data_IF_618617290286
#
_entry.id   IF_618617290286
#
_cell.length_a   1.000
_cell.length_b   1.000
_cell.length_c   1.000
_cell.angle_alpha   90.00
_cell.angle_beta   90.00
_cell.angle_gamma   90.00
#
_symmetry.space_group_name_H-M   'P 1'
#
loop_
_entity.id
_entity.type
_entity.pdbx_description
1 polymer ?
#
# COMPACT_ATOMS: atom_id res chain seq x y z
N UNK A 1 18.72 0.47 13.82
CA UNK A 1 17.59 0.73 12.90
C UNK A 1 16.31 0.34 12.60
N UNK A 2 15.52 1.29 11.80
CA UNK A 2 14.07 1.09 12.20
C UNK A 2 13.53 -0.01 11.25
N UNK A 3 12.37 -1.21 11.91
CA UNK A 3 12.10 -1.92 11.23
C UNK A 3 11.15 -1.60 10.25
N UNK A 4 10.58 -0.33 10.08
CA UNK A 4 9.34 0.01 9.23
C UNK A 4 10.35 0.39 7.72
N UNK A 5 9.68 -0.30 7.11
CA UNK A 5 9.49 -0.45 5.60
C UNK A 5 8.66 0.29 4.83
N UNK A 6 8.51 0.73 3.57
CA UNK A 6 7.38 0.87 2.62
C UNK A 6 7.93 0.40 0.91
N UNK A 7 6.78 -0.04 0.41
CA UNK A 7 7.08 -0.50 -0.53
C UNK A 7 5.64 0.61 -1.39
N UNK A 8 5.57 1.04 -2.16
CA UNK A 8 5.51 1.86 -3.30
C UNK A 8 5.00 1.41 -4.07
N UNK A 9 3.80 1.19 -4.54
CA UNK A 9 3.45 -0.15 -6.33
C UNK A 9 2.97 1.30 -7.02
N UNK A 10 3.85 1.58 -8.54
CA UNK A 10 4.31 2.16 -9.19
C UNK A 10 3.76 2.09 -10.40
N UNK A 11 3.65 1.20 -10.99
CA UNK A 11 3.24 0.10 -12.11
C UNK A 11 1.91 0.53 -12.75
N UNK A 12 1.07 1.16 -12.17
CA UNK A 12 -0.29 1.63 -13.20
C UNK A 12 -0.11 2.35 -14.42
N UNK A 13 -0.81 2.09 -15.16
CA UNK A 13 -1.11 2.34 -17.16
C UNK A 13 -1.59 3.65 -17.10
N UNK A 14 -2.24 4.28 -15.98
CA UNK A 14 -2.57 5.55 -16.10
C UNK A 14 -3.76 5.47 -17.15
N UNK A 15 -4.18 5.09 -18.57
CA UNK A 15 -5.24 5.04 -19.48
C UNK A 15 -6.39 5.79 -19.28
N UNK A 16 -6.91 6.21 -17.97
CA UNK A 16 -7.92 7.05 -17.62
C UNK A 16 -7.68 8.49 -17.83
N UNK A 17 -6.36 8.89 -17.98
CA UNK A 17 -5.82 10.39 -17.68
C UNK A 17 -4.87 10.69 -19.15
N UNK A 18 -5.81 9.88 -20.40
CA UNK A 18 -5.49 9.94 -21.63
C UNK A 18 -6.10 11.46 -22.22
N UNK A 19 -5.41 12.46 -23.21
CA UNK A 19 -4.09 12.50 -23.48
C UNK A 19 -3.21 12.77 -22.30
N UNK A 20 -2.96 12.81 -21.54
CA UNK A 20 -2.30 13.54 -20.29
C UNK A 20 -1.13 11.95 -19.83
N UNK A 21 -2.16 11.25 -19.78
CA UNK A 21 -1.13 9.98 -19.26
C UNK A 21 -0.59 9.38 -20.99
N UNK A 22 0.58 8.67 -20.90
CA UNK A 22 1.10 7.68 -21.90
C UNK A 22 1.76 6.87 -21.02
N UNK A 23 1.97 5.39 -21.76
CA UNK A 23 2.76 4.12 -21.15
C UNK A 23 3.56 4.47 -20.35
N UNK A 24 4.81 5.55 -20.93
CA UNK A 24 5.57 5.39 -20.15
C UNK A 24 5.63 6.77 -19.03
N UNK A 25 4.45 7.65 -19.33
CA UNK A 25 3.95 8.49 -18.23
C UNK A 25 2.80 8.38 -17.58
N UNK A 26 2.55 7.60 -16.69
CA UNK A 26 1.26 7.48 -16.44
C UNK A 26 1.36 8.52 -14.50
N UNK A 27 -0.08 8.61 -14.62
CA UNK A 27 -0.64 9.64 -13.92
C UNK A 27 0.20 9.76 -12.58
N UNK A 28 0.99 9.15 -11.95
CA UNK A 28 1.47 9.19 -11.12
C UNK A 28 3.00 9.47 -10.83
N UNK A 29 3.12 9.98 -12.18
CA UNK A 29 4.68 10.60 -12.85
C UNK A 29 4.24 12.19 -13.27
N UNK A 30 2.86 12.67 -13.24
CA UNK A 30 2.60 13.85 -14.00
C UNK A 30 2.42 14.63 -12.58
N UNK A 31 2.37 15.84 -13.18
CA UNK A 31 2.52 17.07 -12.07
C UNK A 31 0.95 17.52 -12.70
N UNK A 32 0.29 16.42 -11.62
CA UNK A 32 -1.63 17.32 -11.84
C UNK A 32 -2.01 18.43 -10.96
N UNK A 33 -1.59 18.26 -9.72
CA UNK A 33 -1.72 18.98 -8.52
C UNK A 33 -0.89 20.35 -7.86
N UNK A 34 0.01 20.17 -7.99
CA UNK A 34 0.78 20.78 -7.64
C UNK A 34 2.24 21.04 -8.61
N UNK A 35 3.82 21.66 -7.74
CA UNK A 35 4.80 21.32 -8.77
C UNK A 35 5.57 20.36 -8.62
N UNK A 36 4.61 19.14 -8.25
CA UNK A 36 5.23 17.76 -7.57
C UNK A 36 4.21 16.90 -8.02
N UNK A 37 5.07 15.73 -8.57
CA UNK A 37 4.02 14.46 -8.91
C UNK A 37 4.00 13.27 -7.83
N UNK A 38 2.84 12.84 -8.01
CA UNK A 38 1.80 12.32 -6.84
C UNK A 38 2.94 11.15 -6.17
N UNK A 39 4.04 10.81 -7.14
CA UNK A 39 5.12 9.51 -6.67
C UNK A 39 5.83 10.73 -5.42
N UNK A 40 6.24 11.81 -6.19
CA UNK A 40 7.04 12.66 -4.97
C UNK A 40 6.33 12.66 -3.84
N UNK A 41 4.89 13.64 -4.00
CA UNK A 41 4.47 13.49 -2.71
C UNK A 41 4.21 12.37 -1.87
N UNK A 42 3.93 10.91 -2.80
CA UNK A 42 4.07 9.96 -1.56
C UNK A 42 4.89 9.31 -1.11
N UNK A 43 6.48 9.50 -1.39
CA UNK A 43 7.71 9.65 -0.83
C UNK A 43 7.45 10.60 -0.03
N UNK A 44 7.50 11.86 -0.01
CA UNK A 44 7.57 12.79 1.09
C UNK A 44 6.73 12.44 2.52
N UNK A 45 5.29 12.40 1.76
CA UNK A 45 4.37 12.20 3.14
C UNK A 45 5.02 10.83 4.18
N UNK A 46 6.23 9.82 3.51
CA UNK A 46 6.80 9.23 4.67
C UNK A 46 7.79 9.78 5.64
N UNK A 47 7.99 10.93 5.32
CA UNK A 47 9.40 11.61 5.60
C UNK A 47 9.34 11.53 7.82
N UNK A 48 9.97 11.16 8.48
CA UNK A 48 10.22 11.48 9.65
C UNK A 48 9.12 9.96 10.16
N UNK A 49 8.87 9.47 9.33
CA UNK A 49 8.34 7.31 9.73
C UNK A 49 8.97 6.38 9.08
N UNK A 50 9.79 6.75 7.73
CA UNK A 50 10.20 5.39 7.41
C UNK A 50 11.33 5.95 6.70
N UNK A 51 12.58 5.47 6.98
CA UNK A 51 13.93 6.35 6.38
C UNK A 51 14.10 5.89 5.05
N UNK A 52 14.73 6.65 4.23
CA UNK A 52 14.48 6.49 2.63
C UNK A 52 15.29 5.04 2.39
N UNK A 53 15.99 4.91 2.96
CA UNK A 53 16.92 3.63 2.79
C UNK A 53 16.16 2.19 2.58
N UNK A 54 14.77 2.30 3.70
CA UNK A 54 13.99 1.80 3.91
C UNK A 54 12.50 1.58 2.92
N UNK A 55 12.83 2.71 2.23
CA UNK A 55 11.43 2.74 0.94
C UNK A 55 11.82 2.21 -0.42
N UNK A 56 11.00 1.04 -0.89
CA UNK A 56 10.98 0.48 -2.08
C UNK A 56 10.27 0.91 -2.90
N UNK A 57 10.82 0.95 -4.27
CA UNK A 57 9.60 1.00 -4.93
C UNK A 57 9.33 0.31 -6.12
N UNK A 58 8.27 -0.62 -6.50
CA UNK A 58 8.02 -1.68 -7.95
C UNK A 58 7.48 -0.70 -8.43
N UNK A 59 7.40 -0.85 -9.90
CA UNK A 59 7.01 -0.12 -11.13
C UNK A 59 7.43 -1.22 -12.28
N UNK A 60 6.53 -0.64 -13.68
CA UNK A 60 7.47 -1.72 -14.50
C UNK A 60 8.42 -1.26 -15.57
N UNK A 61 9.02 -2.20 -16.45
CA UNK A 61 9.97 -1.83 -17.10
C UNK A 61 9.73 -0.62 -18.24
N UNK A 62 8.53 0.01 -18.49
CA UNK A 62 8.17 1.12 -19.44
C UNK A 62 8.70 2.47 -18.36
N UNK A 63 8.24 2.07 -17.36
CA UNK A 63 8.18 3.52 -16.64
C UNK A 63 9.80 3.96 -15.33
N UNK A 64 10.37 2.32 -14.95
CA UNK A 64 11.22 2.54 -14.48
C UNK A 64 12.29 3.68 -14.71
N UNK A 65 13.10 3.89 -16.32
CA UNK A 65 14.19 5.39 -16.44
C UNK A 65 13.08 6.72 -15.68
N UNK A 66 11.61 6.80 -15.82
CA UNK A 66 11.16 7.56 -15.67
C UNK A 66 10.90 7.70 -14.19
N UNK A 67 10.46 6.82 -13.10
CA UNK A 67 10.49 6.85 -12.20
C UNK A 67 12.11 7.36 -11.65
N UNK A 68 13.13 6.73 -11.83
CA UNK A 68 14.42 6.57 -11.50
C UNK A 68 14.95 8.40 -11.76
N UNK A 69 14.11 8.92 -12.70
CA UNK A 69 14.36 10.56 -13.06
C UNK A 69 13.95 11.50 -11.82
N UNK A 70 12.47 10.75 -11.16
CA UNK A 70 11.70 11.88 -10.45
C UNK A 70 11.92 11.37 -8.85
N UNK A 71 12.46 10.17 -8.75
CA UNK A 71 12.41 9.70 -7.23
C UNK A 71 14.02 9.86 -6.46
N UNK A 72 14.58 10.82 -6.91
CA UNK A 72 16.28 11.11 -6.69
C UNK A 72 16.02 10.69 -5.55
N UNK A 73 15.21 11.12 -4.50
CA UNK A 73 15.85 11.24 -3.22
C UNK A 73 15.96 9.35 -2.44
N UNK A 74 15.53 8.52 -3.33
CA UNK A 74 15.76 7.48 -2.68
C UNK A 74 17.22 6.54 -3.42
N UNK A 75 17.49 5.45 -2.98
CA UNK A 75 18.82 4.89 -3.34
C UNK A 75 18.75 4.23 -4.69
N UNK A 76 19.19 4.48 -5.54
CA UNK A 76 19.07 4.06 -6.76
C UNK A 76 18.76 2.02 -6.71
N UNK A 77 19.14 1.52 -5.67
CA UNK A 77 19.07 0.43 -5.84
C UNK A 77 17.39 0.25 -5.08
N UNK A 78 17.15 0.72 -4.46
CA UNK A 78 15.12 0.71 -4.55
C UNK A 78 14.14 0.84 -5.17
N UNK A 79 14.77 0.93 -5.94
CA UNK A 79 13.57 1.06 -7.59
C UNK A 79 14.17 -0.39 -8.21
N UNK A 80 12.61 -1.02 -8.20
CA UNK A 80 12.96 -2.11 -9.16
C UNK A 80 11.70 -2.30 -10.69
N UNK A 81 11.89 -2.85 -11.54
CA UNK A 81 10.93 -2.87 -12.24
C UNK A 81 10.33 -4.51 -12.20
N UNK A 82 9.23 -4.32 -12.22
CA UNK A 82 8.52 -5.77 -12.62
C UNK A 82 9.17 -7.03 -13.59
N UNK A 83 9.16 -8.05 -13.47
CA UNK A 83 9.36 -9.09 -14.62
C UNK A 83 8.87 -8.85 -15.56
N UNK A 84 7.36 -8.83 -15.32
CA UNK A 84 6.23 -9.32 -16.02
C UNK A 84 5.26 -8.86 -14.69
N UNK A 85 4.05 -7.85 -15.85
CA UNK A 85 2.86 -7.46 -15.29
C UNK A 85 1.63 -9.00 -14.89
N UNK A 86 1.71 -8.61 -13.33
CA UNK A 86 1.04 -10.18 -12.65
C UNK A 86 -0.17 -9.75 -11.65
N UNK A 87 -0.61 -8.19 -11.64
CA UNK A 87 -1.78 -8.05 -11.42
C UNK A 87 -0.94 -7.38 -9.24
N UNK A 88 -1.88 -7.61 -8.25
CA UNK A 88 -0.68 -6.68 -6.95
C UNK A 88 -0.41 -7.52 -5.59
N UNK A 89 -1.42 -8.57 -5.89
CA UNK A 89 -0.51 -9.93 -4.94
C UNK A 89 0.67 -10.39 -5.49
N UNK A 90 1.16 -10.36 -6.58
CA UNK A 90 2.58 -10.97 -7.08
C UNK A 90 3.70 -9.61 -6.51
N UNK A 91 3.39 -8.65 -7.30
CA UNK A 91 4.29 -7.05 -6.80
C UNK A 91 4.04 -7.46 -5.60
N UNK A 92 3.12 -7.43 -4.64
CA UNK A 92 3.63 -7.63 -3.54
C UNK A 92 4.40 -8.43 -2.43
N UNK A 93 4.27 -9.70 -3.12
CA UNK A 93 4.88 -10.81 -2.82
C UNK A 93 6.60 -10.77 -3.45
N UNK A 94 6.53 -9.81 -4.24
CA UNK A 94 7.93 -9.74 -4.65
C UNK A 94 8.50 -8.40 -3.60
N UNK A 95 7.97 -7.87 -3.45
CA UNK A 95 8.43 -6.58 -2.26
C UNK A 95 8.72 -7.38 -1.13
N UNK A 96 7.85 -7.91 -0.46
CA UNK A 96 7.75 -8.73 0.82
C UNK A 96 9.16 -9.80 0.40
N UNK A 97 9.42 -10.41 -0.79
CA UNK A 97 10.95 -11.26 -0.27
C UNK A 97 11.80 -10.27 -0.66
N UNK A 98 12.13 -9.12 -1.43
CA UNK A 98 13.10 -8.09 -1.33
C UNK A 98 13.58 -7.29 -0.16
N UNK A 99 11.98 -7.18 0.70
CA UNK A 99 12.21 -6.44 2.03
C UNK A 99 13.10 -7.52 2.70
N UNK A 100 12.45 -8.87 2.92
CA UNK A 100 12.84 -10.02 3.75
C UNK A 100 14.24 -10.03 3.43
N UNK A 101 14.77 -10.20 2.22
CA UNK A 101 16.45 -10.40 2.49
C UNK A 101 16.97 -8.99 2.49
N UNK A 102 16.59 -8.14 3.52
CA UNK A 102 16.98 -6.89 3.62
C UNK A 102 17.18 -6.90 5.63
N UNK A 103 16.12 -7.37 6.20
CA UNK A 103 15.46 -7.67 7.18
C UNK A 103 14.13 -8.24 7.59
N UNK A 104 14.62 -9.37 7.62
CA UNK A 104 13.30 -10.53 8.05
C UNK A 104 11.75 -10.22 8.91
N UNK A 105 12.54 -9.41 10.02
CA UNK A 105 11.82 -8.93 11.00
C UNK A 105 10.59 -7.59 10.44
N UNK A 106 10.86 -7.42 9.88
CA UNK A 106 10.08 -6.01 9.31
C UNK A 106 8.96 -5.89 9.21
N UNK A 107 8.25 -4.63 9.93
CA UNK A 107 6.62 -3.94 9.38
C UNK A 107 7.11 -3.38 8.33
N UNK A 108 5.81 -4.00 7.31
CA UNK A 108 5.45 -3.40 5.85
C UNK A 108 4.36 -2.81 5.64
N UNK A 109 5.01 -1.31 5.13
CA UNK A 109 3.21 -0.28 4.53
C UNK A 109 3.38 -0.44 3.44
N UNK A 110 2.06 -1.08 2.22
CA UNK A 110 2.10 -0.84 1.06
C UNK A 110 1.07 -0.05 0.81
N UNK A 111 1.90 1.06 -0.30
CA UNK A 111 1.44 2.07 -0.57
C UNK A 111 0.91 2.56 -2.20
N UNK A 112 -0.01 2.56 -2.72
CA UNK A 112 -0.10 3.09 -3.85
C UNK A 112 0.59 4.52 -4.42
N UNK A 113 1.41 4.87 -5.71
CA UNK A 113 1.60 5.44 -5.77
C UNK A 113 1.06 6.94 -6.33
N UNK A 114 -0.38 6.79 -6.61
CA UNK A 114 -1.12 7.31 -7.75
C UNK A 114 -2.61 7.87 -6.67
N UNK A 115 -1.91 8.21 -5.43
CA UNK A 115 -3.41 8.93 -4.39
C UNK A 115 -2.49 10.51 -4.23
N UNK A 116 -3.82 11.05 -3.97
CA UNK A 116 -3.48 13.02 -3.60
C UNK A 116 -4.14 12.30 -1.79
N UNK A 117 -3.49 12.85 -1.16
CA UNK A 117 -3.44 13.22 0.52
C UNK A 117 -3.00 14.32 0.33
N UNK A 118 -3.82 15.60 1.38
CA UNK A 118 -3.35 16.82 1.33
C UNK A 118 -2.91 16.73 2.82
N UNK A 119 -3.41 16.16 3.28
CA UNK A 119 -3.30 16.27 5.12
C UNK A 119 -2.23 15.28 5.07
N UNK A 120 -0.92 15.67 5.51
CA UNK A 120 -0.11 14.96 5.68
C UNK A 120 0.18 14.34 7.63
N UNK A 121 -0.36 15.03 8.35
CA UNK A 121 0.04 15.05 9.24
C UNK A 121 -1.11 13.69 10.04
N UNK A 122 -2.19 13.99 9.61
CA UNK A 122 -2.81 12.88 9.59
C UNK A 122 -2.67 12.09 9.19
N UNK A 123 -2.41 11.55 7.90
CA UNK A 123 -1.90 10.30 7.31
C UNK A 123 -0.83 9.82 7.87
N UNK A 124 0.26 10.79 8.31
CA UNK A 124 1.39 9.98 9.18
C UNK A 124 0.89 9.55 10.65
N UNK A 125 -0.22 10.24 11.12
CA UNK A 125 -0.69 9.59 12.51
C UNK A 125 -1.55 8.47 12.44
N UNK A 126 -2.23 8.18 11.11
CA UNK A 126 -2.73 7.00 11.10
C UNK A 126 -1.89 5.77 10.40
N UNK A 127 -1.04 6.40 9.68
CA UNK A 127 -0.30 5.07 9.37
C UNK A 127 0.88 4.42 10.64
N UNK A 128 1.72 5.61 11.51
CA UNK A 128 1.84 5.28 12.39
C UNK A 128 1.29 4.98 13.42
N UNK A 129 0.17 4.57 13.55
CA UNK A 129 -0.60 3.71 14.64
C UNK A 129 -0.70 2.34 14.05
N UNK A 130 -1.11 2.22 12.67
CA UNK A 130 -0.86 0.91 11.91
C UNK A 130 0.49 0.35 11.78
N UNK A 131 1.65 0.39 11.65
CA UNK A 131 2.78 0.43 11.78
C UNK A 131 3.09 -0.37 13.33
N UNK A 132 2.38 0.50 14.48
CA UNK A 132 2.91 -0.23 15.70
C UNK A 132 1.61 -1.27 16.11
N UNK A 133 0.20 -1.07 15.65
CA UNK A 133 -0.54 -2.12 15.53
C UNK A 133 0.47 -3.29 14.81
N UNK A 134 0.64 -2.99 13.95
CA UNK A 134 1.11 -4.14 12.66
C UNK A 134 2.91 -5.00 13.53
N UNK A 135 3.58 -4.11 14.52
CA UNK A 135 4.40 -4.78 14.95
C UNK A 135 4.12 -5.28 16.12
N UNK A 136 3.15 -5.07 16.70
CA UNK A 136 3.12 -5.45 18.05
C UNK A 136 1.99 -6.82 17.76
N UNK A 137 1.43 -7.19 16.59
CA UNK A 137 0.51 -8.57 16.47
C UNK A 137 0.22 -9.20 14.96
N UNK A 138 -0.29 -10.05 15.54
CA UNK A 138 -0.64 -10.50 14.03
C UNK A 138 -1.22 -10.34 13.13
N UNK A 139 -1.45 -9.17 13.05
CA UNK A 139 -2.84 -8.07 12.11
C UNK A 139 -2.31 -7.92 10.60
N UNK A 140 -3.42 -8.36 9.78
CA UNK A 140 -3.26 -7.52 8.43
C UNK A 140 -4.11 -6.42 8.80
N UNK A 141 -3.24 -4.96 8.79
CA UNK A 141 -4.27 -3.84 9.08
C UNK A 141 -4.29 -3.03 7.72
N UNK A 142 -5.28 -2.49 7.57
CA UNK A 142 -5.83 -1.60 6.41
C UNK A 142 -6.47 -0.68 6.54
N UNK A 143 -6.52 0.97 5.88
CA UNK A 143 -6.76 1.67 5.98
C UNK A 143 -8.26 2.03 5.39
N UNK A 144 -9.20 2.55 6.52
CA UNK A 144 -10.58 2.80 5.88
C UNK A 144 -10.73 4.36 5.53
N UNK A 145 -11.44 4.70 4.30
CA UNK A 145 -11.89 5.58 4.23
C UNK A 145 -13.24 5.82 4.32
N UNK A 146 -14.08 7.16 5.06
CA UNK A 146 -14.86 7.07 5.06
C UNK A 146 -16.43 7.75 3.96
N UNK A 147 -16.85 6.69 3.30
CA UNK A 147 -17.70 6.69 2.19
C UNK A 147 -18.80 8.15 2.06
N UNK A 148 -18.91 8.87 1.13
CA UNK A 148 -19.49 10.01 0.88
C UNK A 148 -20.02 9.88 -0.16
N UNK A 149 -20.28 8.88 -1.29
CA UNK A 149 -20.90 8.55 -2.05
C UNK A 149 -21.45 6.90 -2.44
N UNK A 150 -22.02 6.11 -3.20
CA UNK A 150 -21.88 4.92 -3.77
C UNK A 150 -21.32 4.18 -4.52
N UNK A 151 -19.59 3.97 -4.48
CA UNK A 151 -19.03 3.52 -5.40
C UNK A 151 -18.60 2.68 -5.41
N UNK A 152 -19.09 1.76 -6.56
CA UNK A 152 -18.70 0.54 -7.04
C UNK A 152 -17.60 0.21 -7.42
N UNK A 153 -16.89 0.84 -7.79
CA UNK A 153 -15.22 1.01 -8.26
C UNK A 153 -14.15 0.26 -6.99
N UNK A 154 -14.49 0.75 -5.85
CA UNK A 154 -14.03 0.86 -4.64
C UNK A 154 -14.00 -0.55 -4.14
N UNK A 155 -13.01 -1.06 -2.96
CA UNK A 155 -13.77 -2.03 -1.88
C UNK A 155 -13.80 -1.11 -0.74
N UNK A 156 -14.87 -2.05 -0.28
CA UNK A 156 -15.54 -2.16 0.80
C UNK A 156 -15.78 -3.06 1.93
N UNK A 157 -15.04 -2.18 3.34
CA UNK A 157 -14.61 -2.49 4.58
C UNK A 157 -15.81 -2.37 5.51
N UNK A 158 -16.09 -3.48 5.99
CA UNK A 158 -17.20 -3.71 7.42
C UNK A 158 -16.25 -3.33 8.73
N UNK A 159 -16.84 -2.90 9.42
CA UNK A 159 -16.03 -1.98 10.37
C UNK A 159 -17.14 -2.95 11.97
N UNK A 160 -16.33 -3.79 12.58
CA UNK A 160 -16.56 -4.37 13.53
C UNK A 160 -16.44 -3.99 15.10
N UNK A 161 -16.81 -4.69 15.55
CA UNK A 161 -16.13 -3.47 17.21
C UNK A 161 -14.81 -3.43 17.24
N UNK A 162 -14.21 -2.64 18.20
CA UNK A 162 -13.39 -2.48 18.45
C UNK A 162 -12.34 -3.26 18.83
N UNK A 163 -10.81 -2.98 17.97
CA UNK A 163 -10.05 -4.11 18.62
C UNK A 163 -9.71 -4.23 19.80
N UNK A 164 -8.96 -5.10 20.76
CA UNK A 164 -8.44 -5.77 21.50
C UNK A 164 -7.01 -5.77 21.78
N UNK A 165 -6.68 -4.38 21.76
CA UNK A 165 -4.99 -4.20 21.30
C UNK A 165 -3.59 -4.66 22.43
N UNK A 166 -4.58 -4.13 23.84
CA UNK A 166 -3.86 -4.45 24.84
C UNK A 166 -2.66 -3.08 24.89
N UNK A 167 -2.42 -1.91 23.94
CA UNK A 167 -2.08 -0.95 24.05
C UNK A 167 -2.84 0.17 23.31
N UNK A 168 -2.12 1.16 23.65
CA UNK A 168 -3.24 2.41 23.36
C UNK A 168 -2.16 3.05 21.71
N UNK A 169 -3.68 3.40 21.15
CA UNK A 169 -2.98 4.04 19.69
C UNK A 169 -4.01 5.66 19.58
N UNK A 170 -3.16 6.32 19.02
CA UNK A 170 -4.12 7.55 18.79
C UNK A 170 -5.13 7.69 18.14
N UNK A 171 -6.03 6.72 17.19
CA UNK A 171 -6.92 6.34 16.74
C UNK A 171 -7.10 4.96 17.05
N UNK A 172 -8.45 4.91 17.51
CA UNK A 172 -9.10 3.90 17.40
C UNK A 172 -9.00 2.35 16.23
N UNK A 173 -8.26 1.52 15.87
CA UNK A 173 -8.87 0.78 15.60
C UNK A 173 -10.17 -0.41 15.96
N UNK A 174 -9.92 -0.79 14.64
CA UNK A 174 -12.05 -1.95 14.73
C UNK A 174 -11.56 -3.10 13.72
N UNK A 175 -11.63 -3.65 14.06
CA UNK A 175 -11.75 -5.08 13.54
C UNK A 175 -12.73 -5.02 12.00
N UNK A 176 -11.98 -5.90 11.10
CA UNK A 176 -12.88 -5.84 9.49
C UNK A 176 -13.68 -7.49 9.76
N UNK A 177 -15.09 -7.42 9.69
CA UNK A 177 -15.88 -8.17 9.78
C UNK A 177 -15.77 -8.93 7.82
N UNK A 178 -16.21 -8.18 7.50
CA UNK A 178 -15.92 -8.22 5.65
C UNK A 178 -15.53 -7.18 5.00
N UNK A 179 -14.86 -7.94 3.83
CA UNK A 179 -13.80 -6.91 3.30
C UNK A 179 -14.71 -7.76 1.42
N UNK A 180 -15.25 -6.76 0.99
CA UNK A 180 -15.70 -6.85 -0.52
C UNK A 180 -15.36 -6.19 -1.58
N UNK A 181 -14.21 -6.36 -2.41
CA UNK A 181 -13.51 -5.69 -3.26
C UNK A 181 -15.02 -5.72 -4.58
N UNK A 182 -14.96 -4.25 -5.04
CA UNK A 182 -15.44 -3.81 -5.96
C UNK A 182 -17.17 -4.58 -5.55
N UNK A 183 -18.14 -3.76 -4.95
CA UNK A 183 -19.57 -4.17 -4.96
C UNK A 183 -20.53 -4.11 -6.43
N UNK A 184 -21.54 -4.70 -6.32
CA UNK A 184 -22.47 -3.93 -7.36
C UNK A 184 -22.92 -2.60 -6.79
N UNK A 185 -23.92 -2.08 -7.54
CA UNK A 185 -23.93 -0.61 -7.74
C UNK A 185 -25.16 -0.49 -6.06
N UNK A 186 -25.88 -1.22 -6.49
CA UNK A 186 -26.86 -1.76 -5.29
C UNK A 186 -26.81 -2.38 -3.96
N UNK A 187 -25.38 -2.93 -3.81
CA UNK A 187 -24.92 -3.48 -3.06
C UNK A 187 -23.94 -2.13 -1.81
N UNK A 188 -23.54 -1.24 -2.83
CA UNK A 188 -22.86 0.10 -2.79
C UNK A 188 -23.40 1.06 -1.90
N UNK A 189 -24.78 1.09 -2.88
CA UNK A 189 -25.51 2.41 -1.56
C UNK A 189 -25.82 1.46 -0.61
N UNK A 190 -26.62 0.14 -0.54
CA UNK A 190 -26.95 -0.37 0.92
C UNK A 190 -25.57 -0.27 1.94
N UNK A 191 -24.34 -0.45 1.06
CA UNK A 191 -23.18 -0.43 2.54
C UNK A 191 -23.08 1.08 3.09
N UNK A 192 -23.46 2.02 1.91
CA UNK A 192 -23.29 3.80 1.95
C UNK A 192 -24.46 3.71 3.07
N UNK A 193 -25.67 2.90 2.96
CA UNK A 193 -26.80 3.22 3.69
C UNK A 193 -26.51 2.86 5.28
N UNK A 194 -25.80 1.66 5.51
CA UNK A 194 -25.95 1.26 6.90
C UNK A 194 -24.86 1.86 7.44
N UNK A 195 -23.92 2.82 6.69
CA UNK A 195 -22.91 3.23 7.43
C UNK A 195 -21.85 2.72 8.53
N UNK A 196 -21.55 1.45 8.70
CA UNK A 196 -20.59 0.78 9.33
C UNK A 196 -19.69 0.66 8.01
N UNK A 197 -19.47 0.66 7.10
CA UNK A 197 -18.66 0.36 5.66
C UNK A 197 -17.30 1.76 5.61
N UNK A 198 -16.44 1.52 5.34
CA UNK A 198 -15.36 2.40 4.83
C UNK A 198 -14.96 1.64 3.37
N UNK A 199 -14.29 2.60 2.74
CA UNK A 199 -13.78 2.26 1.86
C UNK A 199 -12.14 1.67 1.88
N UNK A 200 -11.41 1.00 0.86
CA UNK A 200 -10.90 0.22 1.72
C UNK A 200 -9.76 1.21 0.38
N UNK A 201 -8.96 1.89 1.75
CA UNK A 201 -7.40 3.07 0.46
C UNK A 201 -7.05 2.67 -0.20
N UNK A 202 -7.12 1.10 -0.15
CA UNK A 202 -5.53 -0.09 -0.93
C UNK A 202 -4.12 0.14 -0.40
N UNK A 203 -4.23 0.64 1.14
CA UNK A 203 -3.35 0.55 1.64
C UNK A 203 -3.40 -0.18 2.76
N UNK A 204 -1.94 -1.42 2.80
CA UNK A 204 -1.89 -2.20 3.96
C UNK A 204 -0.69 -2.43 4.65
N UNK A 205 -0.34 -2.84 5.67
CA UNK A 205 0.43 -2.98 6.98
C UNK A 205 0.39 -3.73 7.66
N UNK A 206 1.41 -5.09 7.58
CA UNK A 206 1.78 -6.05 8.20
C UNK A 206 3.21 -6.25 8.18
N UNK A 207 3.55 -7.05 9.53
CA UNK A 207 4.76 -7.64 9.85
C UNK A 207 5.22 -8.88 9.11
N UNK A 208 6.29 -8.57 8.03
CA UNK A 208 6.66 -9.79 7.19
C UNK A 208 6.02 -10.93 7.78
N UNK A 209 6.67 -11.84 8.80
CA UNK A 209 6.15 -13.00 9.43
C UNK A 209 4.47 -13.36 9.43
N UNK A 210 3.81 -12.06 9.72
CA UNK A 210 2.71 -12.26 9.57
C UNK A 210 2.16 -12.49 8.34
N UNK A 211 1.85 -11.53 7.08
CA UNK A 211 1.80 -11.28 5.92
C UNK A 211 2.30 -12.94 5.07
N UNK A 212 3.53 -13.35 5.27
CA UNK A 212 4.11 -14.61 4.68
C UNK A 212 3.57 -15.72 5.45
N UNK A 213 2.84 -16.08 6.76
CA UNK A 213 2.07 -17.10 7.44
C UNK A 213 0.84 -16.94 6.35
N UNK A 214 0.21 -15.90 6.24
CA UNK A 214 -0.94 -15.71 5.45
C UNK A 214 -0.71 -16.37 3.98
N UNK A 215 -0.20 -15.93 3.28
CA UNK A 215 0.14 -16.33 2.18
C UNK A 215 0.45 -17.89 2.16
N UNK A 216 0.84 -18.28 2.91
CA UNK A 216 1.00 -19.83 3.14
C UNK A 216 -0.34 -20.72 3.25
N UNK A 217 -1.02 -19.87 3.98
CA UNK A 217 -2.10 -20.51 4.06
C UNK A 217 -3.22 -20.54 2.81
N UNK A 218 -3.20 -19.17 2.49
CA UNK A 218 -4.33 -18.70 1.27
C UNK A 218 -3.96 -19.18 -0.04
N UNK A 219 -2.56 -18.87 -0.43
CA UNK A 219 -2.16 -18.55 -2.03
C UNK A 219 -0.24 -19.27 -1.73
N UNK A 220 -0.26 -20.69 -1.38
CA UNK A 220 1.28 -21.04 -1.36
C UNK A 220 2.32 -21.01 -2.64
N UNK A 221 1.93 -20.81 -3.63
CA UNK A 221 2.44 -20.42 -4.59
C UNK A 221 3.31 -19.33 -4.37
N UNK A 222 2.52 -18.13 -3.75
CA UNK A 222 2.80 -16.80 -3.71
C UNK A 222 4.24 -16.79 -2.13
N UNK A 223 4.19 -17.51 -1.60
CA UNK A 223 4.81 -18.03 -0.42
C UNK A 223 5.94 -18.81 -1.10
N UNK A 224 5.46 -19.51 -1.51
CA UNK A 224 7.23 -20.29 -2.18
C UNK A 224 8.03 -19.36 -2.74
N UNK A 225 7.07 -18.54 -3.76
CA UNK A 225 8.00 -17.30 -4.33
C UNK A 225 9.21 -16.64 -3.52
N UNK A 226 8.25 -16.10 -2.48
CA UNK A 226 8.71 -14.87 -1.67
C UNK A 226 10.28 -15.94 -0.89
N UNK A 227 10.00 -17.53 -0.40
CA UNK A 227 11.42 -18.07 -0.04
C UNK A 227 12.25 -17.84 -1.18
N UNK A 228 11.64 -18.48 -1.98
CA UNK A 228 13.39 -18.22 -3.37
C UNK A 228 13.48 -17.12 -3.05
N UNK A 229 13.15 -16.19 -3.61
CA UNK A 229 14.21 -14.63 -3.32
C UNK A 229 14.72 -14.18 -1.72
N UNK A 230 14.52 -14.40 -1.06
CA UNK A 230 15.39 -14.45 0.51
C UNK A 230 16.76 -15.35 0.49
N UNK A 231 16.52 -16.63 -0.93
CA UNK A 231 17.92 -17.17 -0.54
C UNK A 231 18.95 -16.57 -1.85
N UNK A 232 18.36 -15.61 -2.43
CA UNK A 232 19.19 -14.97 -3.61
C UNK A 232 19.67 -13.63 -3.41
#
# INVERSE_FOLDING_TARGET
MSNNYALILAGGSGARFWPLSRNAKPKQLLNLFDDSTLLNQTIDRLEGLIPLENILILTNSLQEEAVRKIATKLPAENIFAEPAKRDTAPAVALGIGLIAARNPDATMAVLPSDQLIQDTDSFQSVLGDSLTIASQTDALVTIGIKPTWPCPSYGYVERGPAAALGFDTTHKAMEVTTFREKPNPELAEEYLRQGNFAWNAGMFVWSLKTVTNELREHTPELAGFIDQLKDS
#
